data_IF_432395161215
#
_entry.id   IF_432395161215
#
_cell.length_a   1.000
_cell.length_b   1.000
_cell.length_c   1.000
_cell.angle_alpha   90.00
_cell.angle_beta   90.00
_cell.angle_gamma   90.00
#
_symmetry.space_group_name_H-M   'P 1'
#
loop_
_entity.id
_entity.type
_entity.pdbx_description
1 polymer ?
#
# COMPACT_ATOMS: atom_id res chain seq x y z
N UNK A 1 -27.13 11.24 -20.44
CA UNK A 1 -27.98 10.68 -20.64
C UNK A 1 -28.00 9.75 -18.96
N UNK A 2 -28.82 9.89 -18.14
CA UNK A 2 -28.92 9.08 -16.78
C UNK A 2 -28.78 7.63 -17.00
N UNK A 3 -29.30 7.34 -18.40
CA UNK A 3 -29.53 5.82 -18.34
C UNK A 3 -30.32 5.26 -17.54
N UNK A 4 -30.62 3.75 -17.57
CA UNK A 4 -30.94 2.66 -16.37
C UNK A 4 -29.95 2.61 -15.26
N UNK A 5 -28.54 2.58 -15.36
CA UNK A 5 -27.49 2.09 -15.02
C UNK A 5 -27.24 0.58 -14.66
N UNK A 6 -27.66 -0.03 -16.13
CA UNK A 6 -27.48 -1.26 -16.03
C UNK A 6 -26.31 -1.79 -17.08
N UNK A 7 -25.99 -2.45 -17.17
CA UNK A 7 -24.93 -3.20 -18.10
C UNK A 7 -24.94 -2.61 -19.26
N UNK A 8 -26.47 -2.92 -19.68
CA UNK A 8 -27.32 -3.10 -20.92
C UNK A 8 -27.74 -1.16 -21.40
N UNK A 9 -27.47 -0.45 -20.56
CA UNK A 9 -28.01 0.83 -20.56
C UNK A 9 -27.66 1.21 -19.43
N UNK A 10 -25.90 1.56 -19.41
CA UNK A 10 -24.69 2.29 -18.86
C UNK A 10 -25.13 4.37 -18.25
N UNK A 11 -25.39 4.74 -19.15
CA UNK A 11 -25.82 6.39 -19.23
C UNK A 11 -24.35 6.48 -19.13
N UNK A 12 -24.42 7.70 -18.02
CA UNK A 12 -23.02 7.98 -18.05
C UNK A 12 -21.73 7.48 -16.98
N UNK A 13 -22.54 6.18 -16.75
CA UNK A 13 -21.43 5.42 -15.75
C UNK A 13 -20.18 4.73 -16.66
N UNK A 14 -18.75 4.85 -16.73
CA UNK A 14 -17.93 4.27 -17.16
C UNK A 14 -17.00 3.72 -16.27
N UNK A 15 -16.44 2.44 -16.83
CA UNK A 15 -15.84 1.73 -16.01
C UNK A 15 -14.68 2.74 -15.43
N UNK A 16 -13.94 3.00 -14.47
CA UNK A 16 -13.04 3.67 -13.88
C UNK A 16 -11.74 2.82 -13.45
N UNK A 17 -11.96 1.47 -12.95
CA UNK A 17 -10.69 1.21 -12.85
C UNK A 17 -10.95 -0.83 -12.68
N UNK A 18 -9.83 -1.77 -12.38
CA UNK A 18 -10.15 -3.04 -11.79
C UNK A 18 -9.40 -3.45 -10.59
N UNK A 19 -10.17 -3.79 -9.34
CA UNK A 19 -9.60 -3.79 -8.44
C UNK A 19 -9.08 -5.63 -8.27
N UNK A 20 -9.13 -6.12 -9.31
CA UNK A 20 -8.26 -7.86 -9.05
C UNK A 20 -6.17 -7.30 -9.46
N UNK A 21 -5.80 -8.10 -8.93
CA UNK A 21 -4.73 -8.25 -9.28
C UNK A 21 -4.54 -8.86 -10.78
N UNK A 22 -3.78 -7.91 -11.53
CA UNK A 22 -3.57 -8.64 -13.06
C UNK A 22 -2.24 -9.74 -13.07
N UNK A 23 -1.35 -8.91 -12.78
CA UNK A 23 0.37 -9.78 -12.31
C UNK A 23 0.50 -9.87 -11.00
N UNK A 24 1.00 -11.01 -10.77
CA UNK A 24 1.54 -10.80 -9.68
C UNK A 24 3.39 -11.49 -9.87
N UNK A 25 4.35 -10.67 -9.70
CA UNK A 25 5.81 -10.95 -9.81
C UNK A 25 6.47 -11.19 -8.81
N UNK A 26 7.71 -11.86 -8.93
CA UNK A 26 8.91 -11.80 -8.17
C UNK A 26 10.12 -12.16 -8.39
N UNK A 27 11.29 -11.66 -7.77
CA UNK A 27 12.65 -11.92 -8.43
C UNK A 27 13.70 -11.68 -6.93
N UNK A 28 14.20 -13.27 -7.04
CA UNK A 28 15.39 -12.78 -6.36
C UNK A 28 16.69 -13.15 -6.94
N UNK A 29 18.16 -12.21 -5.81
CA UNK A 29 18.83 -11.72 -6.75
C UNK A 29 20.07 -12.06 -5.39
N UNK A 30 20.85 -12.73 -5.78
CA UNK A 30 21.76 -13.59 -4.83
C UNK A 30 23.17 -13.15 -5.85
N UNK A 31 24.38 -12.70 -5.05
CA UNK A 31 25.42 -12.51 -4.97
C UNK A 31 26.19 -12.55 -3.81
N UNK A 32 27.49 -13.43 -4.59
CA UNK A 32 28.93 -13.84 -3.72
C UNK A 32 30.36 -13.31 -3.63
N UNK A 33 30.64 -13.06 -3.12
CA UNK A 33 32.39 -12.23 -3.13
C UNK A 33 32.67 -12.91 -2.00
N UNK A 34 33.81 -13.28 -2.34
CA UNK A 34 35.09 -13.12 -0.58
C UNK A 34 34.33 -13.76 0.53
N UNK A 35 33.88 -14.74 0.48
CA UNK A 35 33.17 -14.80 2.03
C UNK A 35 31.68 -13.95 2.30
N UNK A 36 31.52 -12.85 1.96
CA UNK A 36 30.32 -11.53 1.83
C UNK A 36 29.19 -12.46 0.68
N UNK A 37 28.33 -13.11 1.32
CA UNK A 37 26.88 -12.83 0.67
C UNK A 37 25.59 -12.69 0.65
N UNK A 38 25.16 -11.74 -0.69
CA UNK A 38 23.73 -10.76 -0.46
C UNK A 38 22.69 -11.72 -1.41
N UNK A 39 21.51 -11.67 -0.73
CA UNK A 39 20.37 -12.41 -1.14
C UNK A 39 19.32 -11.47 -0.92
N UNK A 40 18.11 -10.42 -2.05
CA UNK A 40 17.68 -10.11 -1.88
C UNK A 40 15.97 -10.56 -2.67
N UNK A 41 15.40 -10.87 -1.95
CA UNK A 41 13.84 -11.20 -2.59
C UNK A 41 13.15 -9.83 -2.76
N UNK A 42 12.05 -9.97 -3.87
CA UNK A 42 11.36 -8.99 -4.52
C UNK A 42 10.32 -9.66 -4.94
N UNK A 43 8.68 -8.96 -4.41
CA UNK A 43 7.30 -9.45 -4.88
C UNK A 43 6.90 -7.75 -5.35
N UNK A 44 6.20 -7.96 -6.00
CA UNK A 44 4.72 -7.25 -6.59
C UNK A 44 3.80 -7.50 -7.18
N UNK A 45 3.19 -6.51 -7.10
CA UNK A 45 1.97 -6.62 -7.78
C UNK A 45 1.40 -5.80 -9.29
N UNK A 46 0.99 -5.70 -10.10
CA UNK A 46 0.67 -5.05 -11.50
C UNK A 46 -0.52 -4.63 -11.78
N UNK A 47 -0.94 -3.34 -12.05
CA UNK A 47 -2.79 -3.17 -12.60
C UNK A 47 -3.27 -3.69 -11.47
N UNK A 48 -3.47 -2.88 -10.22
CA UNK A 48 -4.21 -3.17 -9.54
C UNK A 48 -4.77 -1.01 -9.49
N UNK A 49 -6.13 -1.45 -9.45
CA UNK A 49 -6.90 -0.25 -8.88
C UNK A 49 -7.20 -0.66 -7.64
N UNK A 50 -7.55 0.70 -6.39
CA UNK A 50 -8.23 0.72 -5.53
C UNK A 50 -9.21 1.88 -5.40
N UNK A 51 -10.06 1.68 -4.38
CA UNK A 51 -11.13 2.74 -5.02
C UNK A 51 -11.32 3.09 -3.09
N UNK A 52 -11.01 3.76 -2.35
CA UNK A 52 -11.60 4.23 -1.05
C UNK A 52 -12.70 3.73 -0.52
N UNK A 53 -13.75 2.92 -0.49
CA UNK A 53 -15.34 3.04 -0.01
C UNK A 53 -15.48 4.44 1.07
N UNK A 54 -16.77 4.42 1.63
CA UNK A 54 -17.42 5.56 1.66
C UNK A 54 -16.98 5.66 3.17
N UNK A 55 -16.85 4.32 3.69
CA UNK A 55 -16.30 4.70 5.15
C UNK A 55 -15.04 4.41 5.68
N UNK A 56 -14.16 4.75 4.69
CA UNK A 56 -12.32 4.79 4.62
C UNK A 56 -12.07 5.98 5.11
N UNK A 57 -12.08 6.44 6.98
CA UNK A 57 -12.33 7.88 7.40
C UNK A 57 -10.49 7.80 7.48
N UNK A 58 -9.61 6.84 7.11
CA UNK A 58 -8.21 7.92 7.09
C UNK A 58 -8.05 8.52 5.62
N UNK A 59 -8.79 8.07 4.60
CA UNK A 59 -8.85 8.36 3.67
C UNK A 59 -9.50 9.25 3.09
N UNK A 60 -10.73 9.65 3.63
CA UNK A 60 -11.80 10.96 3.54
C UNK A 60 -11.70 11.85 4.73
N UNK A 61 -11.41 11.34 6.07
CA UNK A 61 -11.27 12.82 6.85
C UNK A 61 -12.62 13.05 7.27
N UNK A 62 -12.52 14.79 7.34
CA UNK A 62 -13.79 15.40 7.90
C UNK A 62 -14.48 15.36 6.34
N UNK A 63 -14.16 15.18 4.68
CA UNK A 63 -15.37 14.52 4.31
C UNK A 63 -16.03 13.88 4.19
N UNK A 64 -15.82 12.61 4.81
CA UNK A 64 -16.64 11.27 5.17
C UNK A 64 -18.12 11.94 6.01
N UNK A 65 -17.23 12.10 7.37
CA UNK A 65 -17.88 12.78 8.57
C UNK A 65 -17.19 14.17 9.16
N UNK A 66 -18.62 15.31 9.62
CA UNK A 66 -18.19 16.35 10.36
C UNK A 66 -16.84 15.79 11.92
N UNK A 67 -17.59 15.09 12.35
CA UNK A 67 -16.53 14.53 13.28
C UNK A 67 -15.04 13.94 12.84
N UNK A 68 -14.87 13.41 11.70
CA UNK A 68 -13.53 12.84 11.31
C UNK A 68 -12.21 14.20 11.45
N UNK A 69 -11.47 13.58 11.87
CA UNK A 69 -10.21 14.31 11.50
C UNK A 69 -9.69 14.75 10.50
N UNK A 70 -8.76 15.54 9.73
CA UNK A 70 -7.93 16.03 9.06
C UNK A 70 -6.02 15.29 9.00
N UNK A 71 -6.15 14.69 7.94
CA UNK A 71 -4.39 13.96 7.87
C UNK A 71 -3.65 14.79 7.43
N UNK A 72 -2.42 15.07 7.08
CA UNK A 72 -1.53 15.77 6.29
C UNK A 72 -1.89 16.18 4.68
N UNK A 73 -2.66 15.22 4.03
CA UNK A 73 -3.03 15.16 2.44
C UNK A 73 -3.96 15.98 2.18
N UNK A 74 -5.35 15.80 3.62
CA UNK A 74 -6.02 16.54 3.35
C UNK A 74 -5.57 18.65 3.20
N UNK A 75 -4.28 18.51 3.48
CA UNK A 75 -3.88 20.17 3.38
C UNK A 75 -4.04 20.51 1.88
N UNK A 76 -3.75 19.88 1.35
CA UNK A 76 -4.09 19.90 -0.32
C UNK A 76 -5.40 19.90 -1.31
N UNK A 77 -6.08 20.85 -0.01
CA UNK A 77 -7.38 21.18 -0.85
C UNK A 77 -7.38 22.99 -1.34
N UNK A 78 -8.81 22.68 -2.19
CA UNK A 78 -8.99 24.13 -2.33
C UNK A 78 -9.96 24.85 -1.16
N UNK A 79 -9.41 26.29 -0.67
CA UNK A 79 -9.86 27.28 0.24
C UNK A 79 -10.26 28.63 -0.69
N UNK A 80 -11.04 29.12 -0.14
CA UNK A 80 -11.01 30.78 -0.47
C UNK A 80 -9.68 31.96 -0.45
N UNK A 81 -9.30 31.50 0.53
CA UNK A 81 -7.97 31.87 0.96
C UNK A 81 -6.60 31.78 -0.19
N UNK A 82 -6.67 29.98 -0.77
CA UNK A 82 -6.19 30.15 -1.34
C UNK A 82 -6.87 29.49 -2.52
N UNK A 83 -7.20 30.01 -3.09
CA UNK A 83 -7.66 29.21 -4.63
C UNK A 83 -7.22 27.95 -5.73
N UNK A 84 -6.34 27.34 -5.32
CA UNK A 84 -5.71 26.50 -5.99
C UNK A 84 -6.77 25.51 -7.07
N UNK A 85 -6.77 25.49 -8.69
CA UNK A 85 -7.47 24.85 -9.21
C UNK A 85 -7.22 23.40 -9.54
N UNK A 86 -5.51 22.82 -8.97
CA UNK A 86 -5.05 21.87 -9.09
C UNK A 86 -5.33 21.05 -7.62
N UNK A 87 -6.12 21.62 -6.54
CA UNK A 87 -6.01 21.03 -5.30
C UNK A 87 -6.48 19.48 -6.00
N UNK A 88 -5.90 18.81 -4.98
CA UNK A 88 -6.39 17.41 -4.91
C UNK A 88 -7.54 17.35 -3.92
N UNK A 89 -8.05 17.60 -3.09
CA UNK A 89 -9.02 17.69 -2.33
C UNK A 89 -10.42 19.39 -3.05
N UNK A 90 -11.57 18.96 -2.57
CA UNK A 90 -12.23 20.12 -3.23
C UNK A 90 -12.40 21.08 -1.82
N UNK A 91 -13.21 22.27 -1.34
CA UNK A 91 -13.43 22.84 -0.33
C UNK A 91 -13.96 22.19 0.69
N UNK A 92 -14.01 21.92 2.16
CA UNK A 92 -14.99 21.01 2.72
C UNK A 92 -16.50 22.14 2.89
N UNK A 93 -17.30 21.61 2.62
CA UNK A 93 -18.57 21.73 3.10
C UNK A 93 -19.38 21.13 4.46
N UNK A 94 -20.68 21.97 4.60
CA UNK A 94 -21.43 20.94 5.53
C UNK A 94 -22.15 19.59 5.25
N UNK A 95 -21.71 18.53 6.27
CA UNK A 95 -22.30 17.41 6.19
C UNK A 95 -23.49 17.24 5.40
N UNK A 96 -24.38 18.32 5.69
CA UNK A 96 -25.71 18.12 4.70
C UNK A 96 -25.60 18.59 3.32
N UNK A 97 -24.99 19.00 2.98
CA UNK A 97 -24.63 19.84 1.48
C UNK A 97 -23.92 18.43 1.01
N UNK A 98 -23.25 17.50 1.42
CA UNK A 98 -22.47 16.48 0.90
C UNK A 98 -23.48 15.22 0.69
N UNK A 99 -24.56 15.52 1.04
CA UNK A 99 -25.49 14.44 1.41
C UNK A 99 -25.16 13.10 1.87
N UNK A 100 -24.21 13.57 3.54
CA UNK A 100 -23.69 12.71 3.97
C UNK A 100 -22.63 11.92 3.46
N UNK A 101 -21.51 12.51 2.67
CA UNK A 101 -20.49 12.34 2.49
C UNK A 101 -20.66 11.05 1.03
N UNK A 102 -21.89 10.80 0.95
CA UNK A 102 -22.40 9.83 -0.51
C UNK A 102 -21.60 9.91 -1.83
N UNK A 103 -21.41 11.69 -2.28
CA UNK A 103 -21.18 11.91 -3.32
C UNK A 103 -19.19 11.29 -3.39
N UNK A 104 -18.92 11.37 -2.17
CA UNK A 104 -17.37 11.21 -1.97
C UNK A 104 -16.89 9.29 -2.09
N UNK A 105 -18.22 8.82 -1.80
CA UNK A 105 -17.70 7.38 -1.96
C UNK A 105 -17.88 6.93 -2.73
N UNK A 106 -18.49 7.26 -4.12
CA UNK A 106 -19.19 6.96 -5.64
C UNK A 106 -17.89 6.59 -5.93
N UNK A 107 -17.55 5.55 -6.54
CA UNK A 107 -16.24 5.46 -7.25
C UNK A 107 -15.92 6.44 -8.78
N UNK A 108 -15.05 6.98 -8.75
CA UNK A 108 -14.80 7.85 -9.55
C UNK A 108 -13.06 8.34 -10.05
N UNK A 109 -12.65 8.29 -11.11
CA UNK A 109 -11.66 8.57 -11.54
C UNK A 109 -10.74 9.93 -10.79
N UNK A 110 -11.20 10.55 -10.11
CA UNK A 110 -10.59 11.40 -9.27
C UNK A 110 -9.65 11.05 -8.08
N UNK A 111 -10.26 9.47 -7.75
CA UNK A 111 -9.87 9.37 -6.10
C UNK A 111 -9.65 7.75 -6.35
N UNK A 112 -9.74 7.09 -7.20
CA UNK A 112 -8.95 6.03 -7.82
C UNK A 112 -7.27 6.52 -7.73
N UNK A 113 -7.29 4.92 -6.89
CA UNK A 113 -5.71 5.21 -6.60
C UNK A 113 -4.87 3.63 -7.18
N UNK A 114 -3.91 4.02 -7.82
CA UNK A 114 -3.26 3.11 -8.10
C UNK A 114 -1.96 1.98 -7.29
N UNK A 115 -2.61 0.87 -6.77
CA UNK A 115 -2.30 0.21 -5.79
C UNK A 115 -1.20 -1.21 -6.45
N UNK A 116 -0.71 -0.50 -7.37
CA UNK A 116 0.23 -1.26 -8.02
C UNK A 116 1.62 -1.29 -7.32
N UNK A 117 2.39 -2.52 -6.23
CA UNK A 117 3.68 -2.08 -5.89
C UNK A 117 4.76 -3.06 -6.21
N UNK A 118 6.16 -2.56 -5.91
CA UNK A 118 6.90 -3.69 -5.96
C UNK A 118 7.54 -3.48 -4.40
N UNK A 119 8.27 -4.73 -3.71
CA UNK A 119 8.58 -4.49 -2.33
C UNK A 119 9.79 -5.11 -2.02
N UNK A 120 10.49 -4.54 -1.54
CA UNK A 120 11.93 -5.86 -1.16
C UNK A 120 11.46 -6.45 0.17
N UNK A 121 11.25 -7.58 -0.12
CA UNK A 121 10.56 -8.67 1.21
C UNK A 121 11.55 -9.14 1.90
N UNK A 122 12.42 -9.39 1.34
CA UNK A 122 13.85 -9.73 2.40
C UNK A 122 15.30 -9.39 1.81
N UNK A 123 15.77 -8.43 2.61
CA UNK A 123 17.12 -8.53 2.02
C UNK A 123 18.41 -9.41 3.24
N UNK A 124 18.94 -10.30 2.70
CA UNK A 124 20.41 -10.80 3.60
C UNK A 124 20.97 -10.14 3.45
N UNK A 125 22.15 -9.90 4.24
CA UNK A 125 23.65 -9.86 4.36
C UNK A 125 24.62 -10.88 5.27
N UNK A 126 24.98 -11.79 4.52
CA UNK A 126 25.95 -12.39 5.54
C UNK A 126 27.34 -12.50 4.73
N UNK A 127 28.47 -13.05 6.37
CA UNK A 127 29.75 -13.19 5.90
C UNK A 127 29.86 -14.92 6.79
N UNK A 128 30.33 -14.96 5.49
CA UNK A 128 31.34 -16.33 6.37
C UNK A 128 32.77 -16.19 6.65
N UNK A 129 33.15 -16.69 8.18
CA UNK A 129 34.81 -16.00 8.26
C UNK A 129 35.56 -17.07 7.56
N UNK A 130 36.76 -16.17 6.65
CA UNK A 130 37.65 -17.61 6.28
C UNK A 130 37.94 -19.00 7.28
N UNK A 131 38.53 -19.64 6.61
CA UNK A 131 38.53 -21.30 7.45
C UNK A 131 39.81 -20.81 8.33
N UNK A 132 40.98 -20.37 7.87
CA UNK A 132 41.72 -20.24 9.27
C UNK A 132 41.77 -19.53 10.27
N UNK A 133 40.43 -18.79 10.21
CA UNK A 133 40.49 -18.13 11.67
C UNK A 133 39.40 -18.99 12.37
N UNK A 134 38.63 -20.10 11.93
CA UNK A 134 37.38 -20.61 12.23
C UNK A 134 37.91 -21.93 12.99
N UNK A 135 39.13 -22.69 12.49
CA UNK A 135 39.81 -23.31 12.56
C UNK A 135 40.43 -23.54 13.54
N UNK A 136 40.92 -22.36 14.28
CA UNK A 136 41.65 -21.84 15.55
C UNK A 136 40.51 -22.58 16.68
N UNK A 137 39.12 -22.14 16.41
CA UNK A 137 38.34 -22.30 17.45
C UNK A 137 37.69 -23.33 17.53
N UNK A 138 38.29 -24.29 16.94
CA UNK A 138 38.15 -25.67 17.27
C UNK A 138 36.40 -26.11 15.62
N UNK A 139 36.46 -25.13 15.29
CA UNK A 139 34.58 -24.99 14.44
C UNK A 139 35.31 -25.43 12.60
N UNK A 140 34.19 -25.70 12.32
CA UNK A 140 34.22 -26.24 10.67
C UNK A 140 33.68 -25.20 9.85
N UNK A 141 33.02 -24.38 10.41
CA UNK A 141 32.19 -22.88 9.55
C UNK A 141 31.46 -22.02 10.90
N UNK A 142 31.44 -20.83 10.80
CA UNK A 142 31.04 -19.59 11.27
C UNK A 142 31.07 -18.79 10.33
N UNK A 143 29.21 -18.12 10.31
CA UNK A 143 28.58 -16.98 9.41
C UNK A 143 27.98 -16.16 10.21
N UNK A 144 27.74 -15.06 10.08
CA UNK A 144 26.97 -13.95 10.62
C UNK A 144 26.06 -13.35 9.80
N UNK A 145 25.37 -13.19 9.99
CA UNK A 145 24.25 -12.61 8.88
C UNK A 145 22.91 -11.52 9.40
N UNK A 146 22.90 -10.85 8.78
CA UNK A 146 21.68 -9.56 9.11
C UNK A 146 20.96 -9.61 8.27
N UNK A 147 19.24 -9.71 8.41
CA UNK A 147 18.42 -9.92 7.85
C UNK A 147 17.01 -8.88 7.69
N UNK A 148 16.61 -8.06 7.13
CA UNK A 148 15.77 -7.14 6.94
C UNK A 148 14.45 -7.40 6.26
N UNK A 149 13.27 -7.45 6.15
CA UNK A 149 12.26 -7.85 5.70
C UNK A 149 11.46 -6.02 5.98
N UNK A 150 10.37 -6.43 4.77
CA UNK A 150 10.01 -5.05 4.30
C UNK A 150 10.44 -3.79 4.46
N UNK A 151 12.10 -3.48 3.82
CA UNK A 151 12.26 -2.33 3.66
C UNK A 151 11.65 -1.20 3.20
N UNK A 152 12.07 -1.21 1.80
CA UNK A 152 11.07 -0.59 1.03
C UNK A 152 10.02 -0.79 0.33
N UNK A 153 8.92 -0.09 0.28
CA UNK A 153 8.15 -0.07 -0.76
C UNK A 153 7.96 0.90 -1.64
N UNK A 154 7.61 0.63 -3.11
CA UNK A 154 7.79 1.36 -4.37
C UNK A 154 5.83 1.29 -4.17
N UNK A 155 5.26 2.24 -4.59
CA UNK A 155 3.88 2.38 -4.78
C UNK A 155 3.42 4.02 -4.77
N UNK A 156 2.55 4.13 -5.89
CA UNK A 156 1.53 5.29 -5.62
C UNK A 156 0.17 5.41 -5.24
N UNK A 157 0.14 4.50 -4.08
CA UNK A 157 -1.32 4.74 -3.31
C UNK A 157 -0.67 5.55 -2.13
N UNK A 158 -1.31 6.78 -1.64
CA UNK A 158 -1.49 7.42 -0.43
C UNK A 158 -0.72 7.14 0.57
N UNK A 159 0.11 7.65 0.98
CA UNK A 159 1.06 7.05 2.02
C UNK A 159 0.56 6.89 3.37
N UNK A 160 -0.39 6.77 3.55
CA UNK A 160 -1.23 6.15 5.07
C UNK A 160 -1.70 5.03 4.56
N UNK A 161 -1.71 4.14 3.44
CA UNK A 161 -1.84 3.06 3.02
C UNK A 161 -0.45 1.71 2.73
N UNK A 162 -1.03 0.69 2.84
CA UNK A 162 0.00 -0.18 2.41
C UNK A 162 -0.43 -1.11 1.45
N UNK A 163 -0.29 -0.76 0.04
CA UNK A 163 -0.76 -1.31 -0.78
C UNK A 163 -0.84 -3.28 -1.18
N UNK A 164 0.28 -3.77 -0.05
CA UNK A 164 -0.25 -5.21 0.10
C UNK A 164 -1.37 -5.46 1.15
N UNK A 165 -1.78 -4.75 1.90
CA UNK A 165 -2.83 -5.46 3.22
C UNK A 165 -4.19 -4.35 2.50
N UNK A 166 -4.16 -3.09 1.93
CA UNK A 166 -5.47 -3.04 1.61
C UNK A 166 -6.20 -3.83 0.67
N UNK A 167 -7.66 -4.27 1.08
CA UNK A 167 -8.55 -4.97 0.18
C UNK A 167 -9.38 -4.06 -0.55
N UNK A 168 -10.09 -4.14 -1.63
CA UNK A 168 -10.92 -4.27 -2.83
C UNK A 168 -12.31 -3.05 -1.64
N UNK A 169 -12.26 -2.23 -1.29
CA UNK A 169 -13.31 -1.65 -1.17
C UNK A 169 -14.55 -1.97 -1.49
N UNK A 170 -15.45 -2.84 -1.59
CA UNK A 170 -16.68 -3.57 -1.19
C UNK A 170 -17.40 -2.19 -1.76
N UNK A 171 -17.90 -1.71 -2.38
CA UNK A 171 -19.17 -0.96 -3.70
C UNK A 171 -20.50 -1.42 -3.43
N UNK A 172 -20.73 -2.62 -2.58
CA UNK A 172 -21.75 -3.23 -2.21
C UNK A 172 -22.21 -2.88 -1.02
N UNK A 173 -23.02 -1.48 -0.98
CA UNK A 173 -23.60 -0.78 0.07
C UNK A 173 -24.84 -1.65 1.30
N UNK A 174 -24.92 -3.06 0.83
CA UNK A 174 -25.72 -3.89 1.76
C UNK A 174 -24.94 -4.53 2.13
N UNK A 175 -23.63 -5.10 2.65
CA UNK A 175 -23.29 -5.95 3.53
C UNK A 175 -21.29 -5.01 3.67
N UNK A 176 -22.37 -3.93 4.63
CA UNK A 176 -21.01 -2.76 5.56
C UNK A 176 -20.12 -3.61 6.63
N UNK A 177 -19.54 -5.21 5.93
CA UNK A 177 -18.85 -5.80 7.55
C UNK A 177 -17.44 -5.13 6.98
N UNK A 178 -16.95 -3.86 8.36
CA UNK A 178 -16.02 -3.00 8.13
C UNK A 178 -14.56 -3.76 7.78
N UNK A 179 -14.19 -5.13 7.22
CA UNK A 179 -12.69 -5.35 6.87
C UNK A 179 -12.50 -4.81 5.64
N UNK A 180 -12.92 -4.15 5.16
CA UNK A 180 -12.08 -3.80 4.20
C UNK A 180 -11.57 -1.90 3.72
N UNK A 181 -12.02 -1.53 4.65
CA UNK A 181 -11.50 -0.24 4.62
C UNK A 181 -10.22 0.75 4.70
N UNK A 182 -9.33 0.12 4.27
CA UNK A 182 -8.15 0.40 4.45
C UNK A 182 -7.49 0.43 6.22
N UNK A 183 -8.29 0.02 6.77
CA UNK A 183 -7.63 -0.17 8.44
C UNK A 183 -6.54 -1.74 8.78
N UNK A 184 -7.01 -2.17 7.55
CA UNK A 184 -5.69 -3.28 8.12
C UNK A 184 -4.12 -3.05 8.12
N UNK A 185 -3.31 -3.42 9.58
CA UNK A 185 -2.47 -2.75 9.85
C UNK A 185 -1.41 -2.92 8.87
N UNK A 186 -0.81 -1.54 8.26
CA UNK A 186 0.42 -1.98 7.52
C UNK A 186 1.77 -3.28 7.45
N UNK A 187 2.18 -3.92 6.77
CA UNK A 187 3.29 -5.11 7.01
C UNK A 187 4.57 -3.97 7.54
N UNK A 188 5.11 -4.96 8.33
CA UNK A 188 5.75 -3.71 9.72
C UNK A 188 7.25 -4.34 8.92
N UNK A 189 8.67 -2.98 8.97
CA UNK A 189 9.67 -3.72 8.90
C UNK A 189 10.29 -4.48 10.10
N UNK A 190 11.14 -5.48 9.80
CA UNK A 190 11.78 -6.35 10.42
C UNK A 190 13.07 -5.87 10.49
N UNK A 191 14.16 -6.53 11.83
CA UNK A 191 15.96 -6.68 11.62
C UNK A 191 15.99 -7.93 12.24
N UNK A 192 16.47 -8.34 11.89
CA UNK A 192 17.21 -10.15 12.50
C UNK A 192 19.01 -9.80 12.35
N UNK A 193 19.17 -10.25 13.31
CA UNK A 193 21.10 -10.42 13.61
C UNK A 193 21.12 -12.18 14.02
N UNK A 194 21.77 -13.00 13.10
CA UNK A 194 22.13 -14.40 13.68
C UNK A 194 23.49 -14.81 13.43
N UNK A 195 23.66 -16.03 13.82
CA UNK A 195 25.02 -16.93 13.92
C UNK A 195 24.83 -18.05 13.20
N UNK A 196 25.63 -18.87 12.56
CA UNK A 196 25.24 -19.68 11.87
C UNK A 196 26.62 -20.37 12.60
N UNK A 197 26.64 -21.30 13.21
CA UNK A 197 28.00 -22.25 13.81
C UNK A 197 27.82 -23.52 13.40
N UNK A 198 29.18 -24.27 12.74
CA UNK A 198 29.59 -25.67 12.04
C UNK A 198 30.08 -26.33 12.97
N UNK A 199 30.45 -27.19 13.53
CA UNK A 199 31.08 -28.03 14.25
C UNK A 199 32.11 -29.51 13.86
#
# INVERSE_FOLDING_TARGET
SKGAQTLSDHGDLVIVGNEEERYHYGFNLNVGWKGIGISAFFQGVGKRDWYPGQETGFFWGKYNRPYGYSLKMHENRWTEDNPNPNAYWPRLVGYSSENGGRPMGTPNNRYMQDASYLRLKALTVDYSLPQAWVSKLGLTGLKIYFTGENLFTFSNVCENFDPEVIKGGDVDLKDRKGEEQGYSYPMLKTYTVGLNVSF
#
